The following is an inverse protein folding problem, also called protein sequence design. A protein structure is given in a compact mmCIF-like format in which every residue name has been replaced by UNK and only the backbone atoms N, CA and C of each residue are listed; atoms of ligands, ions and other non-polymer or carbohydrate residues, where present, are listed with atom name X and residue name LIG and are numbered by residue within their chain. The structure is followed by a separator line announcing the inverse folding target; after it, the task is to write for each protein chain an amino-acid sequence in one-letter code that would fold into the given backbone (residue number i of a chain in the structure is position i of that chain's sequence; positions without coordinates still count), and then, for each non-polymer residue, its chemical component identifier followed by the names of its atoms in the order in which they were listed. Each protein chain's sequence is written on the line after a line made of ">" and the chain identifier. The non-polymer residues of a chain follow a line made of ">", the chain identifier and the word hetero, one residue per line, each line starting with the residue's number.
data_IF_381073414523
#
_entry.id   IF_381073414523
#
_cell.length_a   1.000
_cell.length_b   1.000
_cell.length_c   1.000
_cell.angle_alpha   90.00
_cell.angle_beta   90.00
_cell.angle_gamma   90.00
#
_symmetry.space_group_name_H-M   'P 1'
#
loop_
_entity.id
_entity.type
_entity.pdbx_description
1 polymer ?
#
# COMPACT_ATOMS: atom_id res chain seq x y z
N UNK A 1 2.62 -7.11 0.26
CA UNK A 1 2.73 -8.31 -0.33
C UNK A 1 1.76 -9.50 -0.09
N UNK A 2 1.08 -9.91 1.29
CA UNK A 2 0.88 -10.78 1.95
C UNK A 2 -0.34 -11.36 0.86
N UNK A 3 -1.01 -10.69 0.26
CA UNK A 3 -2.78 -10.86 -0.11
C UNK A 3 -2.33 -11.54 -1.69
N UNK A 4 -1.70 -11.99 -1.85
CA UNK A 4 -1.28 -12.21 -3.77
C UNK A 4 -1.31 -13.93 -3.73
N UNK A 5 -0.84 -14.49 -2.97
CA UNK A 5 -0.66 -15.82 -3.22
C UNK A 5 -2.48 -16.98 -2.36
N UNK A 6 -2.93 -17.36 -3.51
CA UNK A 6 -4.23 -18.24 -3.17
C UNK A 6 -4.39 -18.49 -1.65
N UNK A 7 -3.49 -18.94 -1.23
CA UNK A 7 -3.75 -19.93 0.02
C UNK A 7 -3.49 -18.91 0.94
N UNK A 8 -3.28 -17.60 1.35
CA UNK A 8 -3.16 -16.70 1.92
C UNK A 8 -4.88 -16.46 2.64
N UNK A 9 -5.07 -16.13 3.90
CA UNK A 9 -6.60 -15.76 3.82
C UNK A 9 -7.17 -14.01 3.39
N UNK A 10 -5.69 -13.73 3.46
CA UNK A 10 -6.36 -12.09 2.75
C UNK A 10 -6.53 -12.10 1.69
N UNK A 11 -6.81 -13.33 0.60
CA UNK A 11 -6.19 -13.26 -1.08
C UNK A 11 -7.53 -12.42 -1.39
N UNK A 12 -8.32 -12.38 -0.84
CA UNK A 12 -9.60 -11.35 -0.96
C UNK A 12 -9.71 -10.09 -1.26
N UNK A 13 -8.87 -9.72 -0.75
CA UNK A 13 -8.37 -8.33 -0.68
C UNK A 13 -7.80 -8.22 -2.40
N UNK A 14 -7.04 -9.09 -2.58
CA UNK A 14 -6.70 -9.09 -4.41
C UNK A 14 -7.29 -9.04 -5.11
N UNK A 15 -8.08 -9.66 -4.68
CA UNK A 15 -9.35 -9.73 -5.85
C UNK A 15 -10.12 -8.71 -5.73
N UNK A 16 -10.53 -7.80 -4.50
CA UNK A 16 -11.13 -6.73 -4.28
C UNK A 16 -10.51 -5.51 -4.85
N UNK A 17 -9.09 -5.84 -5.08
CA UNK A 17 -8.21 -4.95 -6.40
C UNK A 17 -8.49 -5.08 -7.42
N UNK A 18 -8.43 -6.69 -8.15
CA UNK A 18 -8.53 -6.89 -9.48
C UNK A 18 -10.04 -6.18 -9.66
N UNK A 19 -11.08 -6.29 -9.07
CA UNK A 19 -12.44 -5.81 -9.58
C UNK A 19 -12.71 -4.20 -9.02
N UNK A 20 -12.01 -3.54 -9.00
CA UNK A 20 -11.64 -2.43 -8.90
C UNK A 20 -12.38 -1.83 -7.26
N UNK A 21 -12.44 -2.33 -6.37
CA UNK A 21 -13.20 -2.20 -5.09
C UNK A 21 -12.63 -0.79 -4.18
N UNK A 22 -11.03 -0.81 -4.41
CA UNK A 22 -10.15 0.35 -4.58
C UNK A 22 -9.32 0.19 -5.03
N UNK A 23 -8.84 1.73 -4.89
CA UNK A 23 -7.80 2.33 -5.52
C UNK A 23 -6.36 2.29 -4.60
N UNK A 24 -5.48 2.19 -5.60
CA UNK A 24 -4.26 1.93 -4.99
C UNK A 24 -3.02 3.20 -5.65
N UNK A 25 -2.79 3.57 -4.71
CA UNK A 25 -1.57 4.63 -4.86
C UNK A 25 -0.26 4.49 -4.69
N UNK A 26 0.64 4.39 -5.63
CA UNK A 26 1.98 4.53 -5.58
C UNK A 26 3.13 5.34 -5.78
N UNK A 27 4.15 5.60 -5.79
CA UNK A 27 5.60 6.18 -6.30
C UNK A 27 6.31 5.39 -7.05
N UNK A 28 7.32 6.13 -7.62
CA UNK A 28 7.86 4.82 -8.35
C UNK A 28 9.20 4.60 -7.40
N UNK A 29 9.24 4.76 -6.46
CA UNK A 29 10.33 4.16 -5.42
C UNK A 29 9.28 3.50 -4.44
N UNK A 30 7.84 3.02 -4.37
CA UNK A 30 6.94 2.66 -3.87
C UNK A 30 7.01 1.15 -5.06
N UNK A 31 7.02 1.26 -6.25
CA UNK A 31 6.74 0.46 -6.93
C UNK A 31 8.10 -0.46 -6.91
N UNK A 32 9.09 0.13 -7.00
CA UNK A 32 10.59 -0.60 -6.90
C UNK A 32 10.57 -1.16 -5.88
N UNK A 33 10.62 -1.07 -4.70
CA UNK A 33 9.93 -1.96 -3.25
C UNK A 33 9.43 -3.09 -3.55
N UNK A 34 8.04 -3.15 -4.35
CA UNK A 34 7.14 -4.17 -4.37
C UNK A 34 8.07 -5.02 -5.24
N UNK A 35 8.71 -4.62 -6.29
CA UNK A 35 9.39 -5.68 -7.53
C UNK A 35 10.18 -6.48 -6.63
N UNK A 36 11.25 -5.75 -5.18
CA UNK A 36 12.14 -6.32 -4.75
C UNK A 36 11.24 -7.52 -3.62
N UNK A 37 10.34 -7.03 -3.18
CA UNK A 37 10.14 -8.19 -2.85
C UNK A 37 9.42 -9.26 -3.44
N UNK A 38 8.81 -9.01 -4.26
CA UNK A 38 7.93 -9.52 -5.20
C UNK A 38 9.18 -11.13 -5.85
N UNK A 39 10.44 -10.30 -6.29
CA UNK A 39 11.76 -11.22 -6.46
C UNK A 39 11.76 -11.80 -5.43
N UNK A 40 12.08 -11.51 -4.77
CA UNK A 40 12.45 -12.28 -3.19
C UNK A 40 11.41 -13.41 -2.46
N UNK A 41 10.28 -13.08 -2.68
CA UNK A 41 9.07 -14.23 -2.35
C UNK A 41 8.94 -14.81 -3.53
N UNK A 42 8.81 -14.60 -4.58
CA UNK A 42 8.73 -15.54 -5.79
C UNK A 42 9.58 -16.04 -6.77
N UNK A 43 9.53 -15.05 -7.66
CA UNK A 43 10.40 -15.14 -9.06
C UNK A 43 10.36 -13.44 -9.75
N UNK A 44 11.07 -13.30 -10.83
CA UNK A 44 11.26 -12.46 -11.26
C UNK A 44 9.98 -12.21 -12.69
N UNK A 45 9.81 -13.63 -12.98
CA UNK A 45 8.41 -14.04 -13.73
C UNK A 45 7.01 -13.56 -13.29
N UNK A 46 6.96 -13.58 -11.97
CA UNK A 46 5.77 -13.59 -10.92
C UNK A 46 5.95 -11.76 -11.03
N UNK A 47 6.66 -11.13 -10.64
CA UNK A 47 7.44 -10.24 -10.15
C UNK A 47 6.40 -8.96 -11.59
N UNK A 48 6.80 -9.25 -12.24
CA UNK A 48 7.23 -8.45 -13.55
C UNK A 48 5.40 -8.63 -13.87
N UNK A 49 5.01 -10.03 -14.23
CA UNK A 49 3.07 -9.90 -13.99
C UNK A 49 2.67 -9.29 -13.22
N UNK A 50 3.07 -9.08 -12.13
CA UNK A 50 2.13 -8.92 -10.78
C UNK A 50 2.47 -7.17 -11.03
N UNK A 51 3.17 -6.46 -10.98
CA UNK A 51 3.37 -5.10 -11.35
C UNK A 51 3.03 -4.60 -12.79
N UNK A 52 2.76 -5.58 -13.94
CA UNK A 52 2.48 -4.90 -14.92
C UNK A 52 0.75 -4.77 -14.45
N UNK A 53 0.05 -6.30 -13.74
CA UNK A 53 -1.09 -5.70 -13.65
C UNK A 53 -1.36 -4.64 -12.72
N UNK A 54 -0.91 -4.27 -11.94
CA UNK A 54 -1.26 -3.08 -10.60
C UNK A 54 -0.51 -2.03 -11.44
N UNK A 55 0.46 -1.69 -12.57
CA UNK A 55 0.32 -0.83 -13.10
C UNK A 55 -0.86 -0.26 -14.66
N UNK A 56 -1.15 -0.86 -14.96
CA UNK A 56 -2.17 -1.29 -15.94
C UNK A 56 -3.48 -1.36 -15.74
N UNK A 57 -4.12 -1.20 -13.81
CA UNK A 57 -5.31 -1.68 -13.81
C UNK A 57 -5.67 0.18 -13.51
N UNK A 58 -7.56 0.16 -14.10
CA UNK A 58 -8.06 1.41 -14.08
C UNK A 58 -7.89 2.01 -12.67
N UNK A 59 -7.51 1.67 -11.42
CA UNK A 59 -7.87 2.02 -10.12
C UNK A 59 -6.53 1.95 -9.63
N UNK A 60 -5.70 2.41 -10.05
CA UNK A 60 -4.11 2.52 -9.69
C UNK A 60 -4.04 4.15 -9.97
N UNK A 61 -3.17 4.99 -9.15
CA UNK A 61 -2.68 6.42 -9.08
C UNK A 61 -1.13 6.24 -9.33
N UNK A 62 -0.55 6.81 -10.40
CA UNK A 62 1.32 6.67 -10.03
C UNK A 62 0.79 8.36 -9.25
N UNK A 63 1.70 8.46 -8.05
CA UNK A 63 1.39 9.96 -7.69
C UNK A 63 3.32 10.31 -7.85
N UNK A 64 3.29 11.60 -8.06
CA UNK A 64 4.70 11.94 -8.10
C UNK A 64 4.80 12.92 -6.97
N UNK A 65 5.73 12.32 -5.65
CA UNK A 65 5.78 13.35 -4.14
C UNK A 65 7.04 14.09 -4.43
N UNK A 66 6.34 15.61 -4.77
CA UNK A 66 7.58 16.06 -4.98
C UNK A 66 8.21 16.32 -3.43
N UNK A 67 7.46 16.52 -2.45
CA UNK A 67 8.36 16.82 -1.28
C UNK A 67 8.21 15.76 0.21
N UNK A 68 9.28 16.45 0.45
CA UNK A 68 9.84 14.99 1.57
C UNK A 68 9.15 15.78 3.33
N UNK A 69 8.81 14.92 3.68
CA UNK A 69 8.16 15.00 4.89
C UNK A 69 8.75 14.67 6.22
N UNK A 70 9.66 13.32 5.77
CA UNK A 70 10.78 13.03 6.92
C UNK A 70 10.11 12.70 8.29
N UNK A 71 8.49 11.65 8.24
CA UNK A 71 8.07 11.81 9.48
C UNK A 71 8.60 10.91 10.46
N UNK A 72 8.73 10.25 9.69
CA UNK A 72 9.83 8.46 10.29
C UNK A 72 10.88 8.60 10.26
N UNK A 73 11.33 8.90 11.46
CA UNK A 73 12.95 8.33 11.95
C UNK A 73 13.53 7.56 12.12
N UNK A 74 12.77 6.75 12.58
CA UNK A 74 12.94 5.18 13.18
C UNK A 74 13.76 4.04 11.97
N UNK A 75 12.88 4.52 10.87
CA UNK A 75 13.19 3.86 9.79
C UNK A 75 12.72 4.45 8.22
N UNK A 76 13.79 5.62 7.84
CA UNK A 76 14.01 6.08 7.17
C UNK A 76 12.87 6.27 5.39
N UNK A 77 13.28 4.49 5.37
CA UNK A 77 12.73 4.04 4.06
C UNK A 77 11.21 3.75 3.87
N UNK A 78 10.44 4.45 4.86
CA UNK A 78 9.41 4.18 5.01
C UNK A 78 8.40 5.50 4.75
N UNK A 79 9.10 6.58 4.81
CA UNK A 79 8.72 7.71 4.04
C UNK A 79 8.70 8.10 2.98
N UNK A 80 8.58 7.46 1.95
CA UNK A 80 7.99 6.95 0.79
C UNK A 80 6.45 6.78 0.68
N UNK A 81 6.12 5.74 1.82
CA UNK A 81 4.36 5.75 1.74
C UNK A 81 3.92 6.84 2.37
N UNK A 82 4.60 7.42 3.18
CA UNK A 82 3.77 8.75 4.04
C UNK A 82 3.84 10.14 2.71
N UNK A 83 4.97 10.03 2.24
CA UNK A 83 4.85 11.01 1.28
C UNK A 83 3.80 10.85 0.03
N UNK A 84 3.58 9.52 -0.13
CA UNK A 84 2.70 9.38 -1.32
C UNK A 84 1.36 9.51 -0.93
N UNK A 85 0.96 9.09 0.24
CA UNK A 85 -0.30 9.08 0.91
C UNK A 85 -0.93 10.30 1.22
N UNK A 86 0.09 11.16 1.74
CA UNK A 86 -0.33 13.33 2.25
C UNK A 86 -0.34 13.53 0.46
N UNK A 87 0.86 13.33 -0.38
CA UNK A 87 0.41 13.90 -1.79
C UNK A 87 -0.86 13.22 -2.15
N UNK A 88 -1.11 11.95 -2.57
CA UNK A 88 -2.17 11.85 -3.38
C UNK A 88 -3.64 12.16 -2.30
N UNK A 89 -3.66 12.30 -1.08
CA UNK A 89 -4.63 12.51 -0.38
C UNK A 89 -5.78 11.44 0.28
N UNK A 90 -4.54 10.17 0.14
CA UNK A 90 -5.37 8.68 0.40
C UNK A 90 -6.01 8.80 1.69
N UNK A 91 -7.06 7.79 1.66
CA UNK A 91 -7.62 7.85 3.06
C UNK A 91 -6.38 7.46 3.70
N UNK A 92 -5.93 6.25 3.85
CA UNK A 92 -5.34 5.92 5.24
C UNK A 92 -4.14 4.76 4.07
N UNK A 93 -2.84 4.57 4.75
CA UNK A 93 -1.95 3.28 5.04
C UNK A 93 -2.33 2.43 5.43
N UNK A 94 -2.12 1.14 4.45
CA UNK A 94 -2.22 0.24 5.18
C UNK A 94 -0.97 -0.76 5.55
N UNK A 95 -0.73 -0.89 6.75
CA UNK A 95 0.90 -1.51 7.37
C UNK A 95 0.35 -2.01 8.69
N UNK A 96 1.60 -3.15 9.38
CA UNK A 96 1.56 -3.53 10.47
C UNK A 96 2.84 -3.44 10.76
N UNK A 97 3.68 -2.74 10.36
CA UNK A 97 4.58 -2.20 10.57
C UNK A 97 4.46 -0.98 11.56
N UNK A 98 5.29 -1.24 12.65
CA UNK A 98 5.16 -0.65 14.16
C UNK A 98 6.12 0.66 13.77
N UNK A 99 6.89 1.09 12.68
CA UNK A 99 7.43 2.11 12.98
C UNK A 99 6.68 3.31 12.29
N UNK A 100 5.36 3.46 11.98
CA UNK A 100 4.47 4.24 11.69
C UNK A 100 3.23 4.19 12.72
N UNK A 101 3.93 4.00 13.99
CA UNK A 101 3.45 4.43 15.31
C UNK A 101 3.44 5.98 15.22
N UNK A 102 4.77 6.32 14.81
CA UNK A 102 5.54 7.85 15.30
C UNK A 102 4.68 8.85 14.29
N UNK A 103 3.36 8.48 13.54
CA UNK A 103 2.53 9.46 12.95
C UNK A 103 1.77 9.77 13.82
N UNK A 104 1.36 8.88 14.84
CA UNK A 104 0.18 9.18 15.56
C UNK A 104 0.37 10.61 16.70
N UNK A 105 1.36 11.20 16.42
CA UNK A 105 1.82 12.37 17.28
C UNK A 105 1.57 13.81 16.61
N UNK A 106 1.62 13.36 15.25
CA UNK A 106 1.65 14.08 14.26
C UNK A 106 0.31 15.01 13.92
N UNK A 107 -0.06 16.01 13.99
CA UNK A 107 -0.93 16.79 14.02
C UNK A 107 -1.02 17.77 12.24
N UNK A 108 -0.05 17.75 11.61
CA UNK A 108 0.08 18.27 9.88
C UNK A 108 1.32 17.67 9.90
N UNK A 109 1.54 17.33 8.70
CA UNK A 109 0.19 16.65 7.97
C UNK A 109 -0.27 15.51 8.60
N UNK A 110 -1.62 15.24 8.37
CA UNK A 110 -2.36 14.22 9.58
C UNK A 110 -2.96 13.03 8.50
N UNK A 111 -1.87 11.52 8.35
CA UNK A 111 -2.14 10.10 7.79
C UNK A 111 -2.57 9.41 9.05
N UNK A 112 -3.20 8.48 8.46
CA UNK A 112 -3.83 7.40 8.90
C UNK A 112 -3.32 6.41 9.27
N UNK A 113 -3.13 5.53 9.61
CA UNK A 113 -2.76 3.91 9.25
C UNK A 113 -3.38 3.07 10.27
N UNK A 114 -3.60 2.19 9.31
CA UNK A 114 -4.43 0.89 9.55
C UNK A 114 -3.99 -0.31 9.16
N UNK A 115 -4.08 -1.08 10.11
CA UNK A 115 -3.06 -2.83 10.22
C UNK A 115 -4.05 -3.92 9.01
N UNK A 116 -3.79 -4.73 7.97
CA UNK A 116 -3.98 -4.93 7.26
C UNK A 116 -5.79 -5.83 7.80
N UNK A 117 -5.57 -6.37 9.15
CA UNK A 117 -6.68 -6.91 9.47
C UNK A 117 -8.34 -6.23 9.68
N UNK A 118 -7.70 -4.57 10.28
CA UNK A 118 -8.40 -3.91 9.99
C UNK A 118 -8.94 -3.50 8.83
N UNK A 119 -7.78 -3.10 7.35
CA UNK A 119 -8.39 -3.09 6.46
C UNK A 119 -9.98 -4.04 5.42
N UNK A 120 -9.02 -5.27 6.45
CA UNK A 120 -9.90 -7.01 5.87
C UNK A 120 -11.01 -6.56 6.23
N UNK A 121 -11.40 -5.95 7.97
CA UNK A 121 -12.58 -6.05 8.53
C UNK A 121 -13.57 -4.58 7.49
N UNK A 122 -12.73 -3.96 7.47
CA UNK A 122 -13.40 -2.60 6.74
C UNK A 122 -14.33 -2.88 5.57
N UNK A 123 -13.37 -3.95 4.55
CA UNK A 123 -13.93 -4.21 2.66
C UNK A 123 -14.75 -4.94 3.47
N UNK A 124 -14.70 -6.12 4.21
CA UNK A 124 -16.08 -7.26 4.16
C UNK A 124 -16.97 -6.54 4.78
N UNK A 125 -17.20 -5.02 5.47
CA UNK A 125 -18.56 -4.78 5.89
C UNK A 125 -18.86 -3.62 4.58
N UNK A 126 -17.88 -3.42 4.11
CA UNK A 126 -18.51 -2.48 2.89
C UNK A 126 -19.06 -3.70 1.73
N UNK A 127 -18.54 -4.93 1.70
CA UNK A 127 -18.74 -5.73 0.45
C UNK A 127 -20.04 -6.54 0.90
N UNK A 128 -20.17 -6.71 2.07
CA UNK A 128 -22.13 -6.81 2.79
C UNK A 128 -23.25 -5.93 2.52
N UNK A 129 -22.77 -5.10 2.56
CA UNK A 129 -23.63 -3.98 2.10
C UNK A 129 -24.08 -3.44 1.18
#
# INVERSE_FOLDING_TARGET
>A
MQIIARKNKNYFLWEGFLNGDYCLCYTTEILEEYEEILCLKTNRLIATIVLEIITQAPNTKRIDAHYHWNLITQDPDDNKFVDCAVFANADFIVSDDKHFKELENIDFPRVLVIKLEEFARLYRNIDIN
#
